data_IF_319465871705
#
_entry.id   IF_319465871705
#
_cell.length_a   1.000
_cell.length_b   1.000
_cell.length_c   1.000
_cell.angle_alpha   90.00
_cell.angle_beta   90.00
_cell.angle_gamma   90.00
#
_symmetry.space_group_name_H-M   'P 1'
#
loop_
_entity.id
_entity.type
_entity.pdbx_description
1 polymer ?
#
# COMPACT_ATOMS: atom_id res chain seq x y z
N UNK A 1 5.97 -28.05 -9.43
CA UNK A 1 5.17 -28.40 -10.28
C UNK A 1 4.49 -26.94 -10.65
N UNK A 2 4.66 -25.77 -11.48
CA UNK A 2 3.50 -24.74 -11.62
C UNK A 2 2.04 -25.68 -12.87
N UNK A 3 1.07 -25.95 -12.74
CA UNK A 3 -0.11 -26.69 -13.48
C UNK A 3 -0.56 -25.68 -14.34
N UNK A 4 0.32 -24.54 -14.67
CA UNK A 4 -0.09 -23.38 -15.69
C UNK A 4 1.02 -23.07 -16.08
N UNK A 5 1.22 -22.50 -17.42
CA UNK A 5 2.02 -21.79 -18.18
C UNK A 5 2.06 -20.07 -17.75
N UNK A 6 3.08 -19.84 -17.97
CA UNK A 6 3.11 -18.24 -17.79
C UNK A 6 2.30 -17.43 -18.70
N UNK A 7 2.08 -18.11 -19.68
CA UNK A 7 1.51 -17.54 -21.05
C UNK A 7 -0.06 -17.36 -20.97
N UNK A 8 -0.45 -18.16 -20.49
CA UNK A 8 -1.51 -18.49 -19.76
C UNK A 8 -1.89 -17.25 -18.82
N UNK A 9 -1.06 -17.36 -17.30
CA UNK A 9 -1.35 -16.68 -16.58
C UNK A 9 -1.71 -15.03 -17.07
N UNK A 10 -0.63 -15.00 -18.01
CA UNK A 10 -0.93 -13.75 -18.72
C UNK A 10 -2.51 -13.34 -19.40
N UNK A 11 -2.98 -14.42 -19.88
CA UNK A 11 -4.07 -14.40 -20.63
C UNK A 11 -5.44 -14.42 -19.61
N UNK A 12 -5.29 -15.16 -18.50
CA UNK A 12 -6.47 -14.81 -17.46
C UNK A 12 -6.43 -13.48 -16.20
N UNK A 13 -5.00 -13.15 -16.55
CA UNK A 13 -4.87 -11.81 -15.55
C UNK A 13 -5.53 -11.06 -15.43
N UNK A 14 -5.84 -10.59 -16.60
CA UNK A 14 -7.11 -9.70 -16.72
C UNK A 14 -8.59 -10.26 -16.31
N UNK A 15 -9.04 -11.31 -15.65
CA UNK A 15 -10.04 -11.53 -15.10
C UNK A 15 -9.54 -12.07 -13.43
N UNK A 16 -8.59 -12.03 -13.32
CA UNK A 16 -7.60 -12.34 -11.81
C UNK A 16 -7.60 -11.38 -11.13
N UNK A 17 -7.14 -10.36 -11.78
CA UNK A 17 -7.12 -9.19 -11.15
C UNK A 17 -8.27 -8.26 -10.38
N UNK A 18 -8.92 -8.12 -10.98
CA UNK A 18 -10.73 -7.23 -10.20
C UNK A 18 -11.00 -8.39 -9.25
N UNK A 19 -10.41 -9.51 -9.38
CA UNK A 19 -11.12 -10.57 -8.52
C UNK A 19 -10.09 -10.76 -6.62
N UNK A 20 -8.54 -10.31 -7.18
CA UNK A 20 -7.81 -10.26 -6.31
C UNK A 20 -7.71 -9.05 -5.64
N UNK A 21 -8.53 -7.64 -6.80
CA UNK A 21 -8.47 -5.95 -5.45
C UNK A 21 -9.35 -6.31 -4.64
N UNK A 22 -10.99 -7.02 -5.65
CA UNK A 22 -12.08 -7.31 -4.30
C UNK A 22 -11.36 -7.99 -3.29
N UNK A 23 -10.97 -9.09 -3.17
CA UNK A 23 -10.50 -10.20 -1.95
C UNK A 23 -9.60 -9.41 -1.49
N UNK A 24 -8.63 -8.77 -1.60
CA UNK A 24 -8.00 -8.01 -0.36
C UNK A 24 -8.69 -7.08 0.28
N UNK A 25 -9.96 -6.59 0.34
CA UNK A 25 -10.97 -5.77 0.69
C UNK A 25 -12.04 -6.62 1.61
N UNK A 26 -11.66 -7.83 1.45
CA UNK A 26 -12.69 -8.67 1.59
C UNK A 26 -12.92 -8.53 3.60
N UNK A 27 -14.35 -8.59 3.68
CA UNK A 27 -14.49 -8.74 5.37
C UNK A 27 -13.63 -9.74 6.24
N UNK A 28 -13.61 -10.73 5.52
CA UNK A 28 -12.95 -12.38 6.20
C UNK A 28 -11.60 -11.85 5.92
N UNK A 29 -10.59 -12.09 7.06
CA UNK A 29 -9.30 -11.97 7.02
C UNK A 29 -8.65 -13.44 6.70
N UNK A 30 -9.19 -14.04 6.30
CA UNK A 30 -8.31 -15.88 5.28
C UNK A 30 -8.67 -15.07 3.73
N UNK A 31 -9.54 -14.33 3.68
CA UNK A 31 -9.53 -14.48 2.14
C UNK A 31 -8.77 -13.21 2.06
N UNK A 32 -8.48 -12.26 2.75
CA UNK A 32 -7.08 -11.30 2.36
C UNK A 32 -6.24 -11.87 2.24
N UNK A 33 -5.87 -12.82 3.51
CA UNK A 33 -4.15 -13.56 3.35
C UNK A 33 -4.14 -14.28 2.10
N UNK A 34 -5.42 -15.27 1.61
CA UNK A 34 -5.08 -15.76 0.35
C UNK A 34 -5.17 -14.51 -0.56
N UNK A 35 -5.52 -13.81 -0.73
CA UNK A 35 -5.96 -12.72 -1.51
C UNK A 35 -4.22 -12.16 -1.81
N UNK A 36 -3.72 -11.81 -0.61
CA UNK A 36 -2.07 -11.55 -1.06
C UNK A 36 -1.22 -12.76 -1.50
N UNK A 37 -1.41 -13.94 -0.76
CA UNK A 37 -0.59 -14.62 -1.62
C UNK A 37 -0.71 -15.33 -2.85
N UNK A 38 -2.01 -14.72 -3.31
CA UNK A 38 -2.21 -14.48 -4.86
C UNK A 38 -1.55 -13.48 -4.98
N UNK A 39 -1.38 -12.22 -5.14
CA UNK A 39 -0.89 -11.03 -5.14
C UNK A 39 0.72 -11.66 -5.80
N UNK A 40 1.11 -11.59 -4.52
CA UNK A 40 2.66 -12.27 -4.88
C UNK A 40 3.01 -13.30 -5.89
N UNK A 41 2.25 -14.61 -6.49
CA UNK A 41 2.12 -15.33 -7.20
C UNK A 41 1.71 -14.54 -8.38
N UNK A 42 0.73 -13.90 -8.97
CA UNK A 42 0.43 -12.94 -9.97
C UNK A 42 1.86 -12.05 -10.24
N UNK A 43 2.33 -11.23 -9.21
CA UNK A 43 3.55 -10.11 -9.69
C UNK A 43 4.91 -11.50 -9.99
N UNK A 44 5.08 -12.62 -8.96
CA UNK A 44 6.01 -13.23 -9.94
C UNK A 44 5.80 -13.70 -11.44
N UNK A 45 4.59 -13.61 -11.73
CA UNK A 45 4.31 -14.44 -12.95
C UNK A 45 4.34 -12.61 -14.37
N UNK A 46 3.64 -12.21 -14.14
CA UNK A 46 3.16 -10.71 -14.50
C UNK A 46 3.92 -8.71 -14.35
N UNK A 47 4.91 -9.45 -13.20
CA UNK A 47 5.91 -8.39 -12.58
C UNK A 47 5.17 -7.27 -12.19
N UNK A 48 5.99 -6.23 -12.80
CA UNK A 48 5.00 -4.77 -12.38
C UNK A 48 4.26 -4.25 -12.45
N UNK A 49 3.31 -4.67 -13.86
CA UNK A 49 1.63 -4.88 -14.08
C UNK A 49 1.21 -5.47 -12.41
N UNK A 50 1.45 -6.19 -12.02
CA UNK A 50 0.20 -6.32 -10.62
C UNK A 50 0.50 -5.23 -9.40
N UNK A 51 1.80 -4.86 -9.61
CA UNK A 51 1.69 -3.75 -8.53
C UNK A 51 0.82 -2.67 -9.45
N UNK A 52 1.30 -2.00 -10.40
CA UNK A 52 0.34 -1.25 -11.11
C UNK A 52 -1.40 -1.44 -11.39
N UNK A 53 -1.39 -2.85 -11.28
CA UNK A 53 -3.02 -2.90 -11.63
C UNK A 53 -3.87 -2.80 -10.08
N UNK A 54 -2.97 -3.41 -8.94
CA UNK A 54 -3.28 -3.83 -7.70
C UNK A 54 -3.72 -2.65 -6.88
N UNK A 55 -2.34 -2.06 -6.53
CA UNK A 55 -1.64 -1.32 -5.55
C UNK A 55 -2.00 -0.38 -5.23
N UNK A 56 -2.85 0.62 -6.28
CA UNK A 56 -3.56 1.78 -6.52
C UNK A 56 -4.97 1.77 -6.28
N UNK A 57 -5.76 0.79 -6.18
CA UNK A 57 -7.45 0.34 -5.95
C UNK A 57 -7.26 -0.27 -4.63
N UNK A 58 -6.40 -0.53 -4.23
CA UNK A 58 -5.78 -0.87 -2.67
C UNK A 58 -6.06 0.56 -1.69
N UNK A 59 -4.89 1.23 -2.29
CA UNK A 59 -4.78 2.70 -1.78
C UNK A 59 -6.12 3.59 -1.49
N UNK A 60 -6.80 3.52 -2.66
CA UNK A 60 -8.10 3.89 -2.87
C UNK A 60 -9.21 3.43 -1.85
N UNK A 61 -8.74 2.41 -1.20
CA UNK A 61 -9.66 1.49 -0.63
C UNK A 61 -9.24 2.25 1.15
N UNK A 62 -8.62 3.06 1.26
CA UNK A 62 -7.73 3.85 2.88
C UNK A 62 -8.47 4.61 2.78
N UNK A 63 -9.11 5.34 1.60
CA UNK A 63 -9.92 6.56 1.74
C UNK A 63 -10.92 6.35 1.62
N UNK A 64 -11.60 5.01 1.81
CA UNK A 64 -13.44 4.79 2.04
C UNK A 64 -13.76 5.17 3.48
N UNK A 65 -14.48 5.30 4.26
CA UNK A 65 -14.68 4.82 5.49
C UNK A 65 -14.78 3.94 5.93
N UNK A 66 -15.97 2.86 4.92
CA UNK A 66 -16.48 1.75 5.35
C UNK A 66 -15.77 0.66 4.90
N UNK A 67 -14.54 0.93 4.09
CA UNK A 67 -13.74 -0.12 3.71
C UNK A 67 -12.13 -0.21 4.03
N UNK A 68 -11.80 1.33 4.84
CA UNK A 68 -10.60 1.71 5.39
C UNK A 68 -9.85 0.19 5.74
N UNK A 69 -10.84 -0.16 7.12
CA UNK A 69 -10.27 -0.75 7.82
C UNK A 69 -9.73 -2.62 7.32
N UNK A 70 -10.08 -2.90 6.20
CA UNK A 70 -10.39 -3.86 5.65
C UNK A 70 -9.46 -4.06 4.42
N UNK A 71 -9.13 -2.55 3.82
CA UNK A 71 -8.00 -2.28 2.96
C UNK A 71 -6.80 -2.21 3.93
N UNK A 72 -6.36 -1.50 4.45
CA UNK A 72 -5.68 -1.39 5.71
C UNK A 72 -5.02 -2.77 5.89
N UNK A 73 -6.04 -3.40 6.35
CA UNK A 73 -5.20 -5.41 6.74
C UNK A 73 -4.72 -5.81 5.38
N UNK A 74 -5.55 -5.96 4.20
CA UNK A 74 -5.36 -6.12 3.06
C UNK A 74 -3.70 -5.46 2.80
N UNK A 75 -3.82 -4.45 2.88
CA UNK A 75 -2.41 -3.81 2.47
C UNK A 75 -0.82 -4.47 3.60
N UNK A 76 -1.75 -4.61 4.89
CA UNK A 76 -0.66 -5.33 5.82
C UNK A 76 -0.44 -7.10 5.39
N UNK A 77 -0.87 -7.51 4.58
CA UNK A 77 -1.09 -9.17 4.51
C UNK A 77 0.44 -8.63 2.74
N UNK A 78 -0.43 -8.46 2.01
CA UNK A 78 -0.01 -7.84 0.51
C UNK A 78 2.17 -7.49 1.59
N UNK A 79 1.98 -6.49 2.30
CA UNK A 79 3.24 -6.27 3.36
C UNK A 79 4.23 -7.35 3.66
N UNK A 80 3.30 -8.06 4.68
CA UNK A 80 4.10 -9.52 4.93
C UNK A 80 4.60 -10.43 3.63
N UNK A 81 3.98 -10.35 3.03
CA UNK A 81 4.47 -11.20 1.72
C UNK A 81 5.83 -10.70 0.78
N UNK A 82 5.48 -9.55 0.50
CA UNK A 82 6.52 -8.99 -0.81
C UNK A 82 6.51 -7.43 -0.06
N UNK A 83 7.29 -6.99 0.93
CA UNK A 83 7.41 -5.46 1.38
C UNK A 83 8.83 -4.81 0.70
N UNK A 84 9.64 -5.76 0.32
CA UNK A 84 10.94 -5.40 -0.39
C UNK A 84 10.83 -5.10 -2.05
N UNK A 85 9.45 -5.70 -2.26
CA UNK A 85 9.08 -5.26 -3.96
C UNK A 85 8.23 -4.01 -3.57
N UNK A 86 7.32 -3.99 -2.57
CA UNK A 86 5.76 -2.87 -2.65
C UNK A 86 6.85 -1.89 -2.22
N UNK A 87 7.34 -1.62 -1.12
CA UNK A 87 8.08 -0.46 -0.77
C UNK A 87 8.92 0.27 -1.91
N UNK A 88 9.58 -0.34 -2.43
CA UNK A 88 10.61 0.61 -3.60
C UNK A 88 9.45 1.38 -4.55
N UNK A 89 7.94 0.73 -4.64
CA UNK A 89 7.52 1.16 -5.76
C UNK A 89 6.45 1.82 -4.96
N UNK A 90 5.70 2.09 -3.65
CA UNK A 90 5.17 2.94 -3.35
C UNK A 90 5.69 4.11 -2.89
N UNK A 91 7.10 3.94 -1.96
CA UNK A 91 7.76 5.26 -1.36
C UNK A 91 7.43 6.37 -2.69
N UNK A 92 8.33 6.14 -3.85
CA UNK A 92 8.65 6.94 -4.29
C UNK A 92 7.13 7.76 -4.96
N UNK A 93 5.84 6.90 -5.12
CA UNK A 93 4.74 7.81 -5.55
C UNK A 93 4.08 8.23 -4.24
N UNK A 94 4.47 8.02 -2.83
CA UNK A 94 3.71 9.05 -1.76
C UNK A 94 4.66 10.45 -1.59
N UNK A 95 5.93 10.02 -1.76
CA UNK A 95 6.71 11.21 -1.37
C UNK A 95 6.62 12.35 -2.73
N UNK A 96 5.82 11.80 -4.14
CA UNK A 96 5.89 13.11 -4.79
C UNK A 96 5.06 14.26 -4.84
N UNK A 97 5.37 14.98 -4.81
CA UNK A 97 4.81 16.33 -4.89
C UNK A 97 3.05 16.48 -5.56
N UNK A 98 2.15 17.14 -4.68
CA UNK A 98 2.09 16.73 -3.24
C UNK A 98 2.22 15.55 -2.63
N UNK A 99 2.61 15.65 -1.67
CA UNK A 99 3.02 14.66 -0.35
C UNK A 99 1.72 14.16 -0.05
N UNK A 100 1.23 12.83 -0.46
CA UNK A 100 0.35 11.91 0.71
C UNK A 100 0.66 11.49 1.66
N UNK A 101 0.57 12.25 2.81
CA UNK A 101 0.82 12.53 4.22
C UNK A 101 -0.28 11.15 4.45
N UNK A 102 -1.34 10.86 4.10
CA UNK A 102 -2.45 9.98 4.77
C UNK A 102 -1.93 9.09 4.36
N UNK A 103 -1.76 8.20 2.82
CA UNK A 103 -1.19 7.11 2.88
C UNK A 103 0.26 6.38 3.60
N UNK A 104 1.15 7.45 3.30
CA UNK A 104 1.70 7.39 4.43
C UNK A 104 2.20 6.56 5.81
N UNK A 105 1.05 7.20 6.31
CA UNK A 105 0.53 7.31 7.92
C UNK A 105 0.57 5.51 8.23
N UNK A 106 -0.58 5.13 6.97
CA UNK A 106 -1.18 4.03 7.01
C UNK A 106 0.07 3.15 6.33
N UNK A 107 0.90 3.14 5.70
CA UNK A 107 2.12 2.64 5.63
C UNK A 107 3.65 2.61 6.53
N UNK A 108 3.39 3.54 7.49
CA UNK A 108 3.86 3.54 8.61
C UNK A 108 3.42 2.54 9.36
N UNK A 109 2.23 2.87 9.68
CA UNK A 109 1.46 1.42 10.70
C UNK A 109 1.58 -0.22 9.98
N UNK A 110 1.87 -0.32 8.98
CA UNK A 110 2.35 -1.93 8.22
C UNK A 110 3.42 -2.40 7.41
N UNK A 111 3.91 -1.30 7.44
CA UNK A 111 5.59 -1.79 6.83
C UNK A 111 6.56 -2.23 7.93
N UNK A 112 6.25 -1.62 9.51
CA UNK A 112 7.38 -2.54 10.47
C UNK A 112 8.74 -2.03 9.91
N UNK A 113 9.64 -2.94 10.64
CA UNK A 113 11.42 -2.85 9.96
C UNK A 113 11.89 -2.40 8.55
N UNK A 114 10.41 -2.83 7.55
CA UNK A 114 11.11 -2.80 6.36
C UNK A 114 10.74 -0.96 6.09
N UNK A 115 10.35 -0.22 6.34
CA UNK A 115 10.24 1.08 6.43
C UNK A 115 11.43 2.28 6.82
N UNK A 116 12.37 1.29 7.78
CA UNK A 116 13.63 1.92 8.46
C UNK A 116 14.49 2.27 6.88
N UNK A 117 14.59 1.52 6.13
CA UNK A 117 15.22 1.82 4.83
C UNK A 117 14.86 2.92 3.86
N UNK A 118 13.88 3.44 4.07
CA UNK A 118 13.15 3.94 3.29
C UNK A 118 12.96 5.62 3.78
N UNK A 119 13.35 5.48 5.08
CA UNK A 119 12.71 6.73 5.99
C UNK A 119 14.16 7.96 5.24
N UNK A 120 14.84 7.99 4.88
CA UNK A 120 16.42 8.89 4.71
C UNK A 120 15.61 9.71 3.28
N UNK A 121 14.68 9.28 2.61
CA UNK A 121 13.91 9.52 1.67
C UNK A 121 12.26 10.03 2.04
N UNK A 122 11.33 9.65 3.17
CA UNK A 122 10.35 9.85 3.55
C UNK A 122 10.55 11.09 4.49
N UNK A 123 11.79 11.31 5.10
CA UNK A 123 12.03 12.25 6.28
C UNK A 123 12.07 13.82 5.80
N UNK A 124 12.78 13.57 4.69
CA UNK A 124 12.69 15.21 4.00
C UNK A 124 11.66 15.50 3.04
N UNK A 125 10.52 14.70 2.16
CA UNK A 125 9.47 14.91 1.98
C UNK A 125 8.32 15.35 2.73
N UNK A 126 7.91 14.87 3.82
CA UNK A 126 7.17 15.09 4.64
C UNK A 126 7.68 16.49 5.49
N UNK A 127 9.24 16.71 6.22
CA UNK A 127 9.52 18.38 6.85
C UNK A 127 9.02 19.12 5.60
N UNK A 128 9.10 18.91 4.20
CA UNK A 128 9.07 19.74 2.86
C UNK A 128 7.71 20.28 2.90
N UNK A 129 6.67 19.15 3.07
CA UNK A 129 5.42 19.42 3.28
C UNK A 129 4.89 20.00 4.18
N UNK A 130 5.35 19.50 5.50
CA UNK A 130 4.96 20.45 7.11
C UNK A 130 5.22 21.92 7.02
N UNK A 131 6.74 21.92 6.59
CA UNK A 131 7.25 23.50 5.84
C UNK A 131 5.86 24.45 5.74
N UNK A 132 5.35 23.41 4.15
CA UNK A 132 4.23 24.78 3.45
C UNK A 132 3.35 24.63 3.84
N UNK A 133 2.65 23.35 5.03
CA UNK A 133 1.33 23.42 5.52
C UNK A 133 1.12 24.54 7.08
N UNK A 134 2.62 24.89 7.51
CA UNK A 134 2.74 25.61 8.96
C UNK A 134 2.45 26.89 8.32
N UNK A 135 2.28 27.46 7.53
CA UNK A 135 1.53 29.43 6.53
C UNK A 135 0.09 29.00 6.32
N UNK A 136 -0.79 27.72 6.89
CA UNK A 136 -1.79 27.86 6.02
C UNK A 136 -3.07 27.27 7.05
N UNK A 137 -4.10 28.07 7.26
CA UNK A 137 -5.00 28.66 8.87
C UNK A 137 -6.08 27.17 8.55
N UNK A 138 -5.24 25.24 8.39
CA UNK A 138 -5.65 24.29 8.42
C UNK A 138 -5.52 23.34 9.84
N UNK A 139 -4.80 24.12 11.15
CA UNK A 139 -4.52 23.42 11.83
C UNK A 139 -5.27 22.41 12.74
N UNK A 140 -6.45 22.27 12.15
CA UNK A 140 -7.69 21.18 13.30
C UNK A 140 -7.67 19.72 12.74
N UNK A 141 -7.20 19.53 11.62
CA UNK A 141 -7.63 17.68 10.87
C UNK A 141 -6.11 16.82 11.13
N UNK A 142 -5.53 18.00 11.61
CA UNK A 142 -4.02 16.72 11.06
C UNK A 142 -3.70 15.81 12.10
N UNK A 143 -4.09 16.93 13.66
CA UNK A 143 -3.82 16.30 14.64
C UNK A 143 -3.91 14.09 15.03
N UNK A 144 -5.00 14.09 13.96
CA UNK A 144 -5.35 12.05 14.10
C UNK A 144 -4.24 11.25 13.31
N UNK A 145 -3.26 12.29 12.17
CA UNK A 145 -2.87 11.05 11.20
C UNK A 145 -1.43 11.16 11.99
N UNK A 146 -0.68 11.99 12.61
CA UNK A 146 0.69 12.04 13.53
C UNK A 146 0.14 10.75 14.33
N UNK A 147 -0.15 10.49 15.19
CA UNK A 147 -0.18 9.30 16.33
C UNK A 147 0.35 8.21 15.65
N UNK A 148 0.27 7.84 14.41
CA UNK A 148 1.06 6.99 13.49
C UNK A 148 2.85 7.09 13.31
N UNK A 149 2.91 8.20 13.33
CA UNK A 149 4.60 8.61 13.15
C UNK A 149 5.27 8.92 14.22
N UNK A 150 4.63 9.00 16.05
CA UNK A 150 5.28 8.61 16.85
C UNK A 150 5.75 7.25 17.44
N UNK A 151 5.37 6.77 16.02
CA UNK A 151 6.22 4.86 16.66
C UNK A 151 7.52 4.97 16.14
N UNK A 152 7.34 5.45 15.62
CA UNK A 152 8.82 5.44 14.26
C UNK A 152 10.10 5.65 15.55
N UNK A 153 9.77 6.72 16.38
CA UNK A 153 11.08 7.21 17.39
C UNK A 153 11.26 6.16 18.63
#
# INVERSE_FOLDING_TARGET
>A
MSSTSREHVIVFADSLIPTVRKALCDPLPEVREAAAETFSNLHSNIGSRALDDILPHLLAGLEHPDRSQFALDGLRQVMAVKSKVVLPYLVPQLIAEPVNTHALSFLSAVAGDSLTRHLSKILPALMSALSQKTGSEQEAEVCGSYAGLMKLV
#
